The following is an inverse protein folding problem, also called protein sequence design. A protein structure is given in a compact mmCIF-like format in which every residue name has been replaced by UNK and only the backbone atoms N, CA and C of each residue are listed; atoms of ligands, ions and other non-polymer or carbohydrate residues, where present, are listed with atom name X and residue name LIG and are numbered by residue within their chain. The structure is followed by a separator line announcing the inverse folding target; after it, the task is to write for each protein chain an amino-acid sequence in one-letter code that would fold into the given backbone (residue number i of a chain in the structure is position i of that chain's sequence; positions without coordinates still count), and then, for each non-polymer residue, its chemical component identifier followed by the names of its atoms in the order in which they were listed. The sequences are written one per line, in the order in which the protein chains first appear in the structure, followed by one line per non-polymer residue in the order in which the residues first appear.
data_IF_744647097276
#
_entry.id   IF_744647097276
#
_cell.length_a   1.000
_cell.length_b   1.000
_cell.length_c   1.000
_cell.angle_alpha   90.00
_cell.angle_beta   90.00
_cell.angle_gamma   90.00
#
_symmetry.space_group_name_H-M   'P 1'
#
loop_
_entity.id
_entity.type
_entity.pdbx_description
1 polymer ?
#
# COMPACT_ATOMS: atom_id res chain seq x y z
N UNK A 1 30.89 20.03 2.63
CA UNK A 1 29.91 19.38 1.83
C UNK A 1 29.63 17.79 2.41
N UNK A 2 28.79 17.64 3.13
CA UNK A 2 28.23 16.62 3.33
C UNK A 2 28.21 15.23 2.83
N UNK A 3 29.31 14.16 2.64
CA UNK A 3 29.65 12.98 1.75
C UNK A 3 28.46 11.93 2.22
N UNK A 4 27.22 11.86 2.05
CA UNK A 4 26.04 11.19 2.46
C UNK A 4 26.35 10.20 2.21
N UNK A 5 26.54 9.30 3.49
CA UNK A 5 27.25 8.28 3.15
C UNK A 5 25.91 7.00 2.45
N UNK A 6 26.08 6.60 1.22
CA UNK A 6 25.35 5.55 0.75
C UNK A 6 25.24 3.93 1.53
N UNK A 7 24.15 4.31 2.76
CA UNK A 7 24.26 2.80 3.33
C UNK A 7 23.71 1.75 2.68
N UNK A 8 25.14 0.74 2.36
CA UNK A 8 25.21 -0.28 1.64
C UNK A 8 23.61 -1.20 1.82
N UNK A 9 22.60 -1.13 1.04
CA UNK A 9 21.44 -2.27 1.20
C UNK A 9 22.42 -3.56 1.74
N UNK A 10 21.65 -3.95 2.53
CA UNK A 10 21.74 -5.78 2.78
C UNK A 10 20.72 -6.83 1.99
N UNK A 11 21.31 -8.28 2.24
CA UNK A 11 20.28 -8.93 1.43
C UNK A 11 18.90 -8.97 2.39
N UNK A 12 19.29 -9.09 3.64
CA UNK A 12 18.41 -8.86 4.73
C UNK A 12 17.36 -7.55 4.74
N UNK A 13 18.04 -6.44 4.20
CA UNK A 13 16.56 -5.25 4.27
C UNK A 13 16.05 -5.81 2.86
N UNK A 14 16.13 -6.31 1.73
CA UNK A 14 15.06 -6.73 0.86
C UNK A 14 14.55 -7.43 1.51
N UNK A 15 14.93 -8.45 2.34
CA UNK A 15 14.06 -9.99 2.37
C UNK A 15 12.26 -9.37 3.60
N UNK A 16 13.04 -8.31 4.36
CA UNK A 16 12.25 -7.48 5.28
C UNK A 16 11.51 -6.92 4.73
N UNK A 17 11.65 -5.71 3.96
CA UNK A 17 11.07 -5.03 2.95
C UNK A 17 10.27 -5.62 2.44
N UNK A 18 10.68 -7.17 1.45
CA UNK A 18 9.61 -8.05 0.78
C UNK A 18 8.18 -8.34 1.77
N UNK A 19 8.99 -9.37 2.90
CA UNK A 19 7.87 -9.37 3.94
C UNK A 19 7.11 -8.59 4.32
N UNK A 20 7.06 -7.13 4.62
CA UNK A 20 6.64 -6.44 4.96
C UNK A 20 5.45 -5.77 4.02
N UNK A 21 6.14 -6.07 2.74
CA UNK A 21 4.91 -5.27 1.67
C UNK A 21 4.21 -7.00 1.54
N UNK A 22 4.35 -7.68 1.15
CA UNK A 22 3.40 -8.84 1.37
C UNK A 22 2.30 -9.05 2.16
N UNK A 23 2.59 -8.40 3.99
CA UNK A 23 2.03 -8.63 4.90
C UNK A 23 0.83 -7.54 4.61
N UNK A 24 1.49 -6.47 4.38
CA UNK A 24 0.29 -5.03 3.64
C UNK A 24 -0.45 -5.58 2.46
N UNK A 25 0.00 -6.21 1.76
CA UNK A 25 -0.89 -6.73 0.64
C UNK A 25 -2.17 -7.22 0.83
N UNK A 26 -2.04 -8.30 2.10
CA UNK A 26 -2.97 -9.26 2.69
C UNK A 26 -4.28 -8.41 3.53
N UNK A 27 -4.06 -6.89 3.80
CA UNK A 27 -4.83 -5.75 4.53
C UNK A 27 -5.31 -5.26 3.38
N UNK A 28 -4.81 -5.53 1.77
CA UNK A 28 -5.37 -4.38 1.25
C UNK A 28 -4.92 -2.83 0.95
N UNK A 29 -4.27 -2.88 1.47
CA UNK A 29 -3.67 -1.87 1.75
C UNK A 29 -2.97 -1.05 0.37
N UNK A 30 -2.92 0.03 -0.43
CA UNK A 30 -2.44 0.29 -1.88
C UNK A 30 -1.40 0.93 -1.40
N UNK A 31 -0.65 0.76 -2.88
CA UNK A 31 0.84 1.18 -2.55
C UNK A 31 1.21 2.25 -1.75
N UNK A 32 0.46 3.38 -2.50
CA UNK A 32 0.60 4.85 -1.31
C UNK A 32 0.24 4.15 0.44
N UNK A 33 -0.49 3.67 0.54
CA UNK A 33 -0.66 3.57 2.29
C UNK A 33 0.37 2.65 2.67
N UNK A 34 0.63 2.00 1.71
CA UNK A 34 2.29 0.62 2.30
C UNK A 34 3.36 1.91 2.05
N UNK A 35 3.37 2.94 1.45
CA UNK A 35 4.90 3.68 1.76
C UNK A 35 4.71 4.65 2.48
N UNK A 36 3.41 4.93 2.83
CA UNK A 36 3.17 5.71 4.15
C UNK A 36 3.19 5.53 5.52
N UNK A 37 2.82 4.14 5.67
CA UNK A 37 3.29 2.92 6.93
C UNK A 37 4.56 3.29 6.84
N UNK A 38 5.43 2.83 6.34
CA UNK A 38 6.68 2.06 6.18
C UNK A 38 7.52 3.57 6.51
N UNK A 39 7.29 4.69 5.82
CA UNK A 39 8.14 5.97 6.48
C UNK A 39 7.81 6.64 7.75
N UNK A 40 6.62 5.91 8.37
CA UNK A 40 6.63 6.22 9.63
C UNK A 40 6.82 5.44 10.80
N UNK A 41 7.15 3.99 10.10
CA UNK A 41 7.28 2.55 10.95
C UNK A 41 8.74 2.11 10.90
N UNK A 42 9.37 2.25 10.08
CA UNK A 42 11.04 1.64 9.79
C UNK A 42 11.94 2.26 9.01
N UNK A 43 11.54 3.81 9.11
CA UNK A 43 12.59 4.41 8.89
C UNK A 43 13.29 4.03 7.38
N UNK A 44 12.25 3.91 6.71
CA UNK A 44 13.21 2.66 4.79
C UNK A 44 13.05 4.02 4.29
N UNK A 45 14.01 4.14 3.22
CA UNK A 45 14.17 5.30 2.28
C UNK A 45 12.55 4.96 1.02
N UNK A 46 11.92 5.63 0.70
CA UNK A 46 10.86 5.55 -0.41
C UNK A 46 11.40 5.14 -2.19
N UNK A 47 12.69 5.45 -2.21
CA UNK A 47 13.43 4.57 -3.41
C UNK A 47 13.29 3.75 -3.29
N UNK A 48 14.13 2.92 -2.20
CA UNK A 48 14.19 1.31 -1.80
C UNK A 48 12.77 0.68 -1.95
N UNK A 49 11.69 1.40 -1.20
CA UNK A 49 10.28 0.34 -1.14
C UNK A 49 10.12 0.24 -2.70
N UNK A 50 10.13 1.87 -3.17
CA UNK A 50 9.50 1.57 -4.58
C UNK A 50 9.86 0.17 -5.79
N UNK A 51 11.73 0.17 -5.52
CA UNK A 51 12.20 -0.81 -6.30
C UNK A 51 11.98 -1.90 -5.93
N UNK A 52 12.23 -2.53 -4.51
CA UNK A 52 11.48 -3.87 -4.14
C UNK A 52 10.11 -4.23 -4.50
N UNK A 53 8.94 -3.02 -5.08
CA UNK A 53 8.18 -3.48 -5.10
C UNK A 53 8.02 -3.49 -6.41
N UNK A 54 8.25 -3.02 -7.12
CA UNK A 54 8.37 -2.96 -8.53
C UNK A 54 8.64 -4.43 -9.35
N UNK A 55 10.11 -4.85 -8.21
CA UNK A 55 10.41 -5.91 -8.76
C UNK A 55 9.74 -7.10 -8.68
N UNK A 56 8.93 -7.07 -7.21
CA UNK A 56 7.71 -7.83 -6.88
C UNK A 56 6.88 -8.03 -7.61
N UNK A 57 5.93 -6.82 -8.28
CA UNK A 57 4.94 -6.96 -9.34
C UNK A 57 5.59 -7.17 -10.69
N UNK A 58 7.08 -7.45 -10.87
CA UNK A 58 7.30 -7.42 -12.14
C UNK A 58 7.77 -8.96 -12.18
N UNK A 59 7.71 -10.06 -11.27
CA UNK A 59 7.80 -11.13 -11.07
C UNK A 59 6.63 -12.15 -10.65
N UNK A 60 5.78 -11.78 -10.33
CA UNK A 60 4.63 -11.97 -9.82
C UNK A 60 3.50 -11.01 -10.61
N UNK A 61 3.23 -10.88 -11.79
CA UNK A 61 2.47 -10.06 -12.20
C UNK A 61 0.94 -10.55 -12.29
N UNK A 62 0.63 -11.68 -11.96
CA UNK A 62 -0.56 -12.58 -12.46
C UNK A 62 -1.31 -11.79 -11.39
N UNK A 63 -0.61 -12.33 -9.51
CA UNK A 63 -1.00 -12.03 -8.52
C UNK A 63 -1.21 -10.41 -8.23
N UNK A 64 -0.56 -9.94 -9.06
CA UNK A 64 -0.36 -8.02 -8.60
C UNK A 64 -1.67 -7.47 -9.74
N UNK A 65 -1.73 -8.39 -10.79
CA UNK A 65 -3.57 -8.23 -11.36
C UNK A 65 -4.34 -8.67 -10.99
N UNK A 66 -4.38 -9.68 -10.34
CA UNK A 66 -5.69 -10.16 -9.54
C UNK A 66 -5.90 -8.88 -8.09
N UNK A 67 -4.77 -8.37 -7.22
CA UNK A 67 -4.58 -7.60 -6.11
C UNK A 67 -5.38 -6.27 -6.85
N UNK A 68 -4.22 -5.57 -7.82
CA UNK A 68 -4.95 -4.27 -8.30
C UNK A 68 -6.54 -4.66 -8.25
N UNK A 69 -7.24 -5.42 -9.25
CA UNK A 69 -8.83 -5.77 -9.49
C UNK A 69 -9.21 -5.65 -8.04
N UNK A 70 -8.87 -6.48 -6.70
CA UNK A 70 -9.29 -6.08 -5.58
C UNK A 70 -9.56 -5.00 -5.08
N UNK A 71 -8.04 -3.85 -5.32
CA UNK A 71 -8.20 -3.08 -4.52
C UNK A 71 -9.24 -2.22 -5.25
N UNK A 72 -9.60 -2.22 -6.55
CA UNK A 72 -10.26 -1.35 -7.11
C UNK A 72 -11.95 -1.46 -6.72
N UNK A 73 -12.64 -3.10 -6.32
CA UNK A 73 -13.79 -3.51 -5.66
C UNK A 73 -13.27 -3.12 -4.28
N UNK A 74 -12.37 -3.07 -3.84
CA UNK A 74 -12.68 -2.51 -2.23
C UNK A 74 -12.91 -0.45 -2.00
N UNK A 75 -12.44 0.08 -3.04
CA UNK A 75 -12.82 1.48 -3.04
C UNK A 75 -14.09 1.51 -3.34
N UNK A 76 -14.71 0.92 -4.51
CA UNK A 76 -15.90 1.08 -4.84
C UNK A 76 -17.09 0.46 -3.73
N UNK A 77 -16.44 -0.16 -3.03
CA UNK A 77 -17.27 -0.81 -1.84
C UNK A 77 -17.43 0.18 -0.56
N UNK A 78 -16.40 1.04 -0.66
CA UNK A 78 -16.27 2.38 0.19
C UNK A 78 -16.66 3.84 0.06
N UNK A 79 -17.12 4.00 -1.91
CA UNK A 79 -17.90 4.77 -2.07
C UNK A 79 -19.45 4.62 -1.62
N UNK A 80 -20.06 3.22 -2.04
CA UNK A 80 -20.83 2.43 -1.69
C UNK A 80 -21.18 2.89 -0.27
N UNK A 81 -20.51 2.55 0.91
CA UNK A 81 -21.05 2.87 1.78
C UNK A 81 -21.00 4.13 2.22
N UNK A 82 -20.43 4.98 1.79
CA UNK A 82 -20.23 6.80 1.98
C UNK A 82 -21.61 7.16 1.63
N UNK A 83 -22.15 6.65 0.22
CA UNK A 83 -23.42 7.30 -0.27
C UNK A 83 -24.18 6.47 0.52
N UNK A 84 -24.43 5.43 0.97
CA UNK A 84 -25.43 5.19 1.96
C UNK A 84 -25.28 5.54 2.81
N UNK A 85 -24.41 6.02 4.04
CA UNK A 85 -24.61 6.54 5.38
C UNK A 85 -25.02 8.02 4.68
N UNK A 86 -24.78 8.81 3.65
CA UNK A 86 -25.18 10.12 3.07
C UNK A 86 -26.50 10.00 3.64
N UNK A 87 -26.99 9.16 2.18
CA UNK A 87 -28.81 8.65 2.09
C UNK A 87 -29.44 8.80 3.61
N UNK A 88 -28.73 7.73 4.33
CA UNK A 88 -29.16 7.39 5.58
C UNK A 88 -29.53 8.96 6.46
N UNK A 89 -28.50 9.59 6.41
CA UNK A 89 -28.39 11.23 7.02
C UNK A 89 -29.59 12.04 6.99
N UNK A 90 -29.54 12.11 4.92
CA UNK A 90 -30.70 12.74 4.50
C UNK A 90 -32.02 12.26 4.94
N UNK A 91 -32.49 10.90 5.10
CA UNK A 91 -33.69 10.20 5.44
C UNK A 91 -34.08 10.49 6.80
N UNK A 92 -33.07 10.79 7.44
CA UNK A 92 -33.39 11.14 9.10
C UNK A 92 -33.62 12.66 9.37
N UNK A 93 -33.46 13.19 8.26
CA UNK A 93 -34.00 14.69 8.27
C UNK A 93 -35.09 15.07 7.50
N UNK A 94 -35.47 14.32 6.58
CA UNK A 94 -37.10 14.15 6.50
C UNK A 94 -38.46 13.52 6.89
N UNK A 95 -37.45 13.14 7.81
CA UNK A 95 -38.87 12.20 8.41
C UNK A 95 -38.90 12.96 10.41
#
# INVERSE_FOLDING_TARGET
MSNGEVRKVSVQDIQLVQTLIERRLQLYMSKREVVSTFLIQVKIEPGFIELVWRKLEAENKGLFRAYHMRLIVKDHILRFNQLLERQVGLMRQVC
#
